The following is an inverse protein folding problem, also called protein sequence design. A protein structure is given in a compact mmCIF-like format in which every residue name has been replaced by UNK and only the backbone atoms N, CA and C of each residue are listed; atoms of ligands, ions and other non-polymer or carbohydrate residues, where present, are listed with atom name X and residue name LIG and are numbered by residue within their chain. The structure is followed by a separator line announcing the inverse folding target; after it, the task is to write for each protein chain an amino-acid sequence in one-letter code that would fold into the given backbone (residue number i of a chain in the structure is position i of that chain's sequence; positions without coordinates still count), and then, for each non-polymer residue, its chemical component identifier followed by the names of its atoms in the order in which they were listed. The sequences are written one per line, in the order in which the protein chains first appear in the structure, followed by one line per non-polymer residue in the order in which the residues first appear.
data_IF_898740159129
#
_entry.id   IF_898740159129
#
_cell.length_a   1.000
_cell.length_b   1.000
_cell.length_c   1.000
_cell.angle_alpha   90.00
_cell.angle_beta   90.00
_cell.angle_gamma   90.00
#
_symmetry.space_group_name_H-M   'P 1'
#
loop_
_entity.id
_entity.type
_entity.pdbx_description
1 polymer ?
#
# COMPACT_ATOMS: atom_id res chain seq x y z
N UNK A 1 -24.33 20.66 29.57
CA UNK A 1 -24.23 19.29 30.02
C UNK A 1 -23.70 18.29 28.52
N UNK A 2 -22.68 18.14 28.81
CA UNK A 2 -21.86 17.01 27.67
C UNK A 2 -22.39 15.45 27.88
N UNK A 3 -23.54 15.06 26.93
CA UNK A 3 -23.72 13.81 26.82
C UNK A 3 -23.20 12.76 26.79
N UNK A 4 -23.20 11.75 28.15
CA UNK A 4 -22.70 10.55 28.64
C UNK A 4 -22.55 9.77 27.36
N UNK A 5 -23.31 9.87 26.27
CA UNK A 5 -23.53 8.91 25.42
C UNK A 5 -22.49 9.09 24.00
N UNK A 6 -22.63 10.05 24.28
CA UNK A 6 -21.60 11.13 22.92
C UNK A 6 -20.10 10.69 23.70
N UNK A 7 -19.38 10.53 24.15
CA UNK A 7 -18.32 10.15 24.73
C UNK A 7 -18.08 9.15 24.32
N UNK A 8 -18.96 8.16 24.99
CA UNK A 8 -19.10 6.34 24.48
C UNK A 8 -18.57 5.84 23.08
N UNK A 9 -19.46 6.97 22.27
CA UNK A 9 -19.30 6.72 20.50
C UNK A 9 -18.17 6.99 20.00
N UNK A 10 -17.85 8.25 20.31
CA UNK A 10 -16.27 8.74 20.75
C UNK A 10 -15.08 7.76 20.47
N UNK A 11 -15.08 6.51 22.05
CA UNK A 11 -14.00 6.24 22.40
C UNK A 11 -14.19 4.66 21.55
N UNK A 12 -15.31 3.93 20.85
CA UNK A 12 -15.75 3.04 20.06
C UNK A 12 -14.94 3.58 18.78
N UNK A 13 -15.15 4.50 17.90
CA UNK A 13 -14.85 4.59 16.86
C UNK A 13 -13.64 5.08 16.39
N UNK A 14 -12.69 5.37 18.03
CA UNK A 14 -11.07 5.53 17.97
C UNK A 14 -10.68 4.58 18.09
N UNK A 15 -10.97 2.99 18.57
CA UNK A 15 -10.82 1.67 18.57
C UNK A 15 -10.46 1.02 17.13
N UNK A 16 -11.78 1.18 16.47
CA UNK A 16 -11.67 1.01 15.09
C UNK A 16 -10.71 1.41 14.31
N UNK A 17 -10.51 2.58 14.64
CA UNK A 17 -9.39 3.80 13.69
C UNK A 17 -8.09 3.01 13.98
N UNK A 18 -7.93 2.83 15.50
CA UNK A 18 -6.24 2.10 15.74
C UNK A 18 -5.87 0.81 15.13
N UNK A 19 -7.70 0.11 15.55
CA UNK A 19 -7.45 -1.12 14.53
C UNK A 19 -7.37 -1.37 13.05
N UNK A 20 -7.78 -0.49 12.70
CA UNK A 20 -8.03 -0.27 11.28
C UNK A 20 -6.35 0.14 10.60
N UNK A 21 -5.50 1.08 11.18
CA UNK A 21 -4.50 1.62 11.11
C UNK A 21 -3.36 0.52 11.79
N UNK A 22 -3.37 -0.20 12.49
CA UNK A 22 -2.82 -1.38 13.01
C UNK A 22 -2.58 -2.25 11.74
N UNK A 23 -3.98 -2.56 11.42
CA UNK A 23 -4.41 -3.57 10.39
C UNK A 23 -3.41 -3.51 9.00
N UNK A 24 -3.71 -2.32 8.75
CA UNK A 24 -2.98 -1.40 7.82
C UNK A 24 -1.51 -1.52 7.83
N UNK A 25 -1.05 -1.11 8.73
CA UNK A 25 0.52 -1.00 8.79
C UNK A 25 0.82 -2.71 8.80
N UNK A 26 0.19 -3.79 9.20
CA UNK A 26 0.53 -4.97 9.18
C UNK A 26 0.49 -5.60 7.54
N UNK A 27 -0.59 -5.22 7.17
CA UNK A 27 -0.91 -5.60 5.69
C UNK A 27 0.15 -5.20 4.84
N UNK A 28 0.86 -3.79 4.88
CA UNK A 28 1.99 -2.88 4.04
C UNK A 28 3.00 -3.71 4.22
N UNK A 29 3.16 -4.32 5.94
CA UNK A 29 4.94 -4.65 6.30
C UNK A 29 4.67 -5.83 5.56
N UNK A 30 3.85 -7.04 5.69
CA UNK A 30 3.66 -8.47 5.22
C UNK A 30 3.75 -8.41 4.04
N UNK A 31 2.85 -7.61 3.29
CA UNK A 31 3.46 -7.88 1.88
C UNK A 31 4.72 -7.13 0.85
N UNK A 32 5.04 -6.65 2.21
CA UNK A 32 6.62 -5.82 1.50
C UNK A 32 7.90 -6.92 1.78
N UNK A 33 7.19 -7.89 2.76
CA UNK A 33 7.93 -8.86 2.85
C UNK A 33 7.99 -10.19 2.32
N UNK A 34 6.45 -10.54 1.81
CA UNK A 34 6.04 -11.49 0.97
C UNK A 34 6.53 -10.68 -0.71
N UNK A 35 6.90 -9.62 -1.20
CA UNK A 35 7.27 -9.55 -2.28
C UNK A 35 8.63 -9.73 -2.50
N UNK A 36 9.36 -9.15 -1.54
CA UNK A 36 10.90 -9.43 -1.62
C UNK A 36 11.14 -11.42 -1.55
N UNK A 37 10.43 -12.21 -0.59
CA UNK A 37 10.71 -13.64 -0.31
C UNK A 37 10.15 -14.03 -1.86
N UNK A 38 9.04 -13.97 -2.23
CA UNK A 38 8.50 -14.40 -3.62
C UNK A 38 8.73 -14.18 -5.04
N UNK A 39 9.24 -12.66 -5.07
CA UNK A 39 9.41 -12.33 -5.92
C UNK A 39 10.83 -11.52 -6.30
N UNK A 40 11.14 -10.96 -5.46
CA UNK A 40 12.74 -10.67 -5.35
C UNK A 40 12.85 -9.22 -5.47
N UNK A 41 14.68 -9.32 -5.44
CA UNK A 41 14.96 -8.48 -5.58
C UNK A 41 15.62 -7.47 -7.01
N UNK A 42 15.95 -8.34 -8.21
CA UNK A 42 16.60 -8.44 -9.35
C UNK A 42 15.34 -8.51 -10.39
N UNK A 43 15.72 -7.64 -11.56
CA UNK A 43 14.73 -8.11 -12.90
C UNK A 43 14.98 -9.59 -13.52
N UNK A 44 15.72 -10.09 -12.67
CA UNK A 44 15.70 -11.56 -13.35
C UNK A 44 14.69 -12.73 -12.14
N UNK A 45 15.06 -12.28 -11.19
CA UNK A 45 13.85 -13.06 -10.08
C UNK A 45 12.40 -12.39 -10.39
N UNK A 46 11.78 -11.32 -11.00
CA UNK A 46 10.82 -10.83 -11.43
C UNK A 46 10.41 -11.74 -12.33
N UNK A 47 11.42 -11.48 -13.58
CA UNK A 47 11.16 -12.76 -15.18
C UNK A 47 10.66 -14.03 -14.43
N UNK A 48 11.44 -14.47 -13.74
CA UNK A 48 11.36 -16.10 -13.28
C UNK A 48 10.51 -16.46 -12.63
N UNK A 49 9.45 -15.11 -11.69
CA UNK A 49 7.93 -15.05 -11.33
C UNK A 49 7.26 -15.05 -12.53
N UNK A 50 7.40 -13.82 -13.24
CA UNK A 50 6.09 -13.95 -14.24
C UNK A 50 6.58 -14.86 -15.72
N UNK A 51 7.54 -15.41 -16.04
CA UNK A 51 7.37 -16.05 -17.02
C UNK A 51 8.29 -17.76 -17.03
N UNK A 52 8.82 -18.17 -15.62
CA UNK A 52 9.60 -19.37 -15.36
C UNK A 52 11.03 -19.06 -15.51
N UNK A 53 11.80 -20.57 -14.92
CA UNK A 53 13.16 -20.60 -14.93
C UNK A 53 13.53 -20.45 -16.38
N UNK A 54 13.01 -20.49 -17.23
CA UNK A 54 13.24 -21.38 -18.30
C UNK A 54 13.88 -19.76 -19.80
N UNK A 55 12.72 -18.88 -19.45
CA UNK A 55 12.71 -17.62 -19.88
C UNK A 55 13.18 -16.60 -19.04
N UNK A 56 13.76 -16.96 -17.58
CA UNK A 56 14.56 -15.97 -17.04
C UNK A 56 16.61 -16.70 -17.04
N UNK A 57 16.62 -17.94 -17.36
CA UNK A 57 17.93 -17.83 -18.07
C UNK A 57 18.39 -17.66 -19.34
N UNK A 58 17.24 -18.11 -20.19
CA UNK A 58 17.63 -16.78 -21.65
C UNK A 58 17.81 -15.27 -21.89
N UNK A 59 17.58 -15.01 -20.86
CA UNK A 59 17.95 -13.79 -20.47
C UNK A 59 19.17 -13.16 -19.63
N UNK A 60 19.22 -14.27 -18.56
CA UNK A 60 19.81 -14.14 -17.35
C UNK A 60 20.81 -15.29 -17.20
N UNK A 61 22.10 -15.67 -18.06
CA UNK A 61 22.47 -17.07 -18.29
C UNK A 61 23.17 -17.46 -16.80
N UNK A 62 23.72 -16.31 -16.18
CA UNK A 62 24.60 -16.39 -14.99
C UNK A 62 23.90 -16.28 -13.91
N UNK A 63 22.52 -15.96 -13.65
CA UNK A 63 21.37 -16.33 -12.68
C UNK A 63 21.01 -17.72 -11.92
N UNK A 64 21.19 -17.86 -10.78
CA UNK A 64 20.46 -18.95 -9.74
C UNK A 64 19.25 -19.10 -10.65
N UNK A 65 18.89 -20.14 -10.86
CA UNK A 65 17.54 -20.87 -11.00
C UNK A 65 16.91 -21.22 -9.66
N UNK A 66 15.61 -20.93 -9.20
CA UNK A 66 14.96 -20.91 -8.28
C UNK A 66 14.14 -22.30 -8.42
N UNK A 67 14.22 -23.08 -9.53
CA UNK A 67 13.02 -23.93 -10.02
C UNK A 67 11.60 -23.60 -9.73
N UNK A 68 11.62 -22.46 -10.50
CA UNK A 68 10.00 -21.95 -10.97
C UNK A 68 8.93 -21.97 -12.20
N UNK A 69 8.35 -22.38 -12.25
CA UNK A 69 7.51 -22.99 -13.17
C UNK A 69 6.60 -21.65 -13.69
N UNK A 70 6.55 -21.18 -14.72
CA UNK A 70 5.86 -19.96 -15.20
C UNK A 70 4.13 -19.99 -14.68
N UNK A 71 3.60 -19.23 -13.96
CA UNK A 71 2.12 -19.56 -13.10
C UNK A 71 1.06 -19.24 -14.13
N UNK A 72 -0.31 -19.90 -14.26
CA UNK A 72 -0.85 -20.27 -14.81
C UNK A 72 -1.61 -19.21 -15.38
N UNK A 73 -2.33 -18.70 -16.15
CA UNK A 73 -2.68 -17.95 -16.58
C UNK A 73 -4.40 -17.39 -15.36
N UNK A 74 -5.11 -18.63 -14.99
CA UNK A 74 -5.50 -18.32 -14.23
C UNK A 74 -5.50 -18.57 -12.91
N UNK A 75 -4.26 -18.80 -12.26
CA UNK A 75 -3.97 -18.36 -10.82
C UNK A 75 -3.27 -17.04 -10.66
N UNK A 76 -2.90 -16.12 -11.78
CA UNK A 76 -2.27 -15.23 -11.87
C UNK A 76 -3.56 -13.82 -11.99
N UNK A 77 -4.43 -13.95 -12.37
CA UNK A 77 -6.05 -13.69 -12.49
C UNK A 77 -6.54 -13.64 -11.37
N UNK A 78 -6.46 -14.54 -10.54
CA UNK A 78 -6.89 -14.81 -9.35
C UNK A 78 -6.14 -14.02 -8.03
N UNK A 79 -4.48 -13.99 -8.34
CA UNK A 79 -3.69 -12.72 -7.62
C UNK A 79 -4.08 -11.76 -7.63
N UNK A 80 -4.08 -11.00 -9.14
CA UNK A 80 -4.21 -9.74 -9.24
C UNK A 80 -5.71 -9.30 -8.92
N UNK A 81 -6.61 -10.14 -9.17
CA UNK A 81 -7.47 -9.25 -8.86
C UNK A 81 -7.57 -9.66 -7.48
N UNK A 82 -7.28 -9.91 -6.41
CA UNK A 82 -7.38 -10.03 -5.19
C UNK A 82 -5.96 -8.79 -4.64
N UNK A 83 -5.13 -8.49 -5.75
CA UNK A 83 -4.32 -7.34 -4.94
C UNK A 83 -5.08 -5.88 -5.67
N UNK A 84 -6.00 -6.15 -6.60
CA UNK A 84 -6.60 -4.79 -7.22
C UNK A 84 -7.47 -4.29 -6.17
N UNK A 85 -8.15 -5.07 -5.26
CA UNK A 85 -9.01 -5.21 -4.70
C UNK A 85 -8.67 -4.54 -3.13
N UNK A 86 -7.48 -5.26 -2.89
CA UNK A 86 -7.19 -4.95 -1.53
C UNK A 86 -5.83 -3.74 -1.78
N UNK A 87 -6.02 -3.47 -2.12
CA UNK A 87 -4.94 -2.22 -2.63
C UNK A 87 -6.00 -0.70 -2.74
N UNK A 88 -7.21 -0.79 -3.93
CA UNK A 88 -8.24 -0.31 -3.54
C UNK A 88 -8.82 0.53 -2.47
N UNK A 89 -8.77 -0.41 -1.46
CA UNK A 89 -9.35 -0.80 -0.37
C UNK A 89 -8.16 0.26 0.60
N UNK A 90 -7.24 -0.21 0.47
CA UNK A 90 -6.01 0.35 1.02
C UNK A 90 -6.19 1.92 0.82
N UNK A 91 -5.34 2.44 -0.66
CA UNK A 91 -5.63 3.55 -0.91
C UNK A 91 -6.37 4.32 -0.69
N UNK A 92 -8.00 3.85 -0.98
CA UNK A 92 -8.99 4.72 -0.23
C UNK A 92 -9.35 5.02 1.21
N UNK A 93 -8.92 4.13 1.38
CA UNK A 93 -9.05 4.28 3.33
C UNK A 93 -8.46 5.01 4.16
N UNK A 94 -7.14 4.91 3.37
CA UNK A 94 -6.05 5.74 4.40
C UNK A 94 -5.86 6.80 3.58
N UNK A 95 -6.13 7.70 2.38
CA UNK A 95 -6.09 8.83 1.53
C UNK A 95 -7.75 9.32 2.71
N UNK A 96 -8.33 8.78 2.50
CA UNK A 96 -9.69 9.25 2.70
C UNK A 96 -9.44 9.71 4.43
N UNK A 97 -8.79 8.82 5.23
CA UNK A 97 -8.72 9.29 6.71
C UNK A 97 -7.92 9.88 6.89
N UNK A 98 -6.63 9.94 6.02
CA UNK A 98 -5.34 11.35 6.42
C UNK A 98 -5.74 12.74 5.78
N UNK A 99 -6.75 12.76 4.50
CA UNK A 99 -7.42 14.14 4.46
C UNK A 99 -8.63 14.29 5.13
N UNK A 100 -9.18 13.40 5.95
CA UNK A 100 -10.26 14.24 7.18
C UNK A 100 -9.67 14.63 8.06
N UNK A 101 -8.38 14.01 8.28
CA UNK A 101 -7.62 14.24 9.51
C UNK A 101 -7.06 15.59 9.49
N UNK A 102 -7.48 16.58 8.47
CA UNK A 102 -6.46 17.64 8.09
C UNK A 102 -7.09 18.70 8.16
N UNK A 103 -6.88 19.80 9.26
CA UNK A 103 -7.90 20.84 8.64
C UNK A 103 -7.22 21.89 7.80
N UNK A 104 -5.52 22.17 7.56
CA UNK A 104 -4.99 23.02 6.41
C UNK A 104 -3.83 21.88 6.06
N UNK A 105 -3.75 23.11 5.08
CA UNK A 105 -1.91 22.13 4.26
C UNK A 105 -2.60 21.11 3.55
N UNK A 106 -4.41 21.11 2.48
CA UNK A 106 -4.43 20.42 1.93
C UNK A 106 -3.81 19.65 0.79
N UNK A 107 -3.09 20.80 0.56
CA UNK A 107 -2.41 20.45 -1.07
C UNK A 107 -1.26 19.60 -0.79
N UNK A 108 -0.52 19.31 -0.05
CA UNK A 108 0.62 18.59 0.92
C UNK A 108 -0.08 17.29 0.52
N UNK A 109 -1.52 16.84 1.37
CA UNK A 109 -1.78 15.39 1.56
C UNK A 109 -2.66 15.12 0.35
N UNK A 110 -2.72 16.01 -0.36
CA UNK A 110 -3.34 15.76 -2.07
C UNK A 110 -2.40 15.11 -2.41
N UNK A 111 -1.26 16.04 -2.72
CA UNK A 111 -0.29 15.30 -3.92
C UNK A 111 0.65 13.79 -2.79
N UNK A 112 0.74 13.54 -1.89
CA UNK A 112 1.01 12.37 -0.94
C UNK A 112 -0.40 11.61 -1.40
N UNK A 113 -1.65 11.67 -1.51
CA UNK A 113 -2.53 10.65 -1.87
C UNK A 113 -2.78 10.62 -3.37
N UNK A 114 -1.96 11.10 -4.06
CA UNK A 114 -2.37 11.41 -5.31
C UNK A 114 -1.01 10.07 -5.81
N UNK A 115 0.18 10.43 -5.18
CA UNK A 115 1.41 9.49 -5.40
C UNK A 115 1.63 8.28 -4.89
N UNK A 116 0.57 7.75 -4.14
CA UNK A 116 0.17 6.81 -3.65
C UNK A 116 -0.56 5.93 -4.59
N UNK A 117 -1.95 6.60 -4.75
CA UNK A 117 -2.63 6.27 -5.32
C UNK A 117 -2.24 6.04 -6.88
N UNK A 118 -1.47 6.83 -7.22
CA UNK A 118 -0.95 6.53 -8.52
C UNK A 118 0.71 5.39 -8.51
N UNK A 119 1.37 5.42 -7.51
CA UNK A 119 2.15 3.99 -7.27
C UNK A 119 1.66 2.80 -7.28
N UNK A 120 0.14 2.36 -6.80
CA UNK A 120 -0.49 1.49 -6.53
C UNK A 120 -1.10 0.86 -8.03
N UNK A 121 -1.67 2.14 -8.81
CA UNK A 121 -1.98 1.93 -9.92
C UNK A 121 -0.83 1.23 -10.98
N UNK A 122 0.28 1.92 -10.86
CA UNK A 122 1.64 1.60 -11.74
C UNK A 122 2.28 0.29 -10.78
N UNK A 123 2.17 0.21 -9.62
CA UNK A 123 2.56 -1.23 -9.90
C UNK A 123 1.99 -2.42 -10.42
N UNK A 124 0.19 -2.28 -9.75
CA UNK A 124 -0.84 -3.29 -10.61
C UNK A 124 -0.34 -3.71 -11.96
N UNK A 125 -0.89 -2.07 -12.60
CA UNK A 125 -0.66 -1.98 -13.97
C UNK A 125 0.46 -2.87 -14.55
N UNK A 126 1.84 -3.04 -13.96
CA UNK A 126 3.02 -3.39 -14.11
C UNK A 126 2.81 -5.17 -14.00
N UNK A 127 1.87 -5.75 -13.04
CA UNK A 127 1.57 -6.68 -13.04
C UNK A 127 1.42 -7.19 -13.95
N UNK A 128 0.45 -6.76 -14.67
CA UNK A 128 -0.44 -6.82 -16.10
C UNK A 128 0.72 -7.05 -16.96
N UNK A 129 0.90 -6.01 -17.22
CA UNK A 129 2.24 -5.75 -18.58
C UNK A 129 3.39 -6.08 -18.12
N UNK A 130 3.69 -6.88 -17.27
CA UNK A 130 4.90 -7.53 -17.65
C UNK A 130 4.08 -9.04 -18.10
N UNK A 131 2.96 -9.26 -17.67
CA UNK A 131 2.82 -10.60 -18.06
C UNK A 131 2.39 -10.92 -19.79
N UNK A 132 2.18 -9.56 -20.35
CA UNK A 132 1.80 -9.05 -21.78
C UNK A 132 2.91 -8.71 -22.80
N UNK A 133 3.76 -8.06 -21.99
CA UNK A 133 5.04 -7.04 -22.63
C UNK A 133 6.49 -7.91 -22.41
N UNK A 134 7.18 -7.81 -23.07
CA UNK A 134 8.67 -8.31 -23.09
C UNK A 134 9.54 -7.87 -21.55
N UNK A 135 10.43 -8.54 -21.73
CA UNK A 135 11.03 -8.82 -20.53
C UNK A 135 11.78 -7.65 -19.79
N UNK A 136 12.08 -6.64 -20.80
CA UNK A 136 12.86 -5.68 -20.53
C UNK A 136 12.23 -4.50 -19.69
N UNK A 137 10.62 -4.96 -19.38
CA UNK A 137 9.69 -4.08 -18.34
C UNK A 137 9.72 -4.52 -17.10
N UNK A 138 10.37 -5.60 -16.61
CA UNK A 138 10.79 -6.17 -15.52
C UNK A 138 11.65 -5.21 -14.51
N UNK A 139 12.45 -4.46 -15.11
CA UNK A 139 12.85 -3.06 -14.07
C UNK A 139 12.35 -2.81 -13.81
N UNK A 140 11.20 -2.27 -14.19
CA UNK A 140 10.30 -1.28 -13.34
C UNK A 140 9.40 -1.77 -12.32
N UNK A 141 9.28 -2.81 -12.39
CA UNK A 141 8.67 -3.68 -11.22
C UNK A 141 8.55 -2.85 -9.67
N UNK A 142 10.07 -3.53 -9.31
CA UNK A 142 10.87 -2.81 -8.34
C UNK A 142 10.55 -1.19 -7.70
N UNK A 143 10.77 -0.38 -8.56
CA UNK A 143 10.51 1.06 -8.46
C UNK A 143 9.31 1.21 -8.40
N UNK A 144 8.09 0.78 -9.03
CA UNK A 144 7.01 1.08 -8.81
C UNK A 144 6.36 0.41 -7.57
N UNK A 145 6.69 -1.08 -6.58
CA UNK A 145 6.40 -1.50 -5.77
C UNK A 145 7.16 -0.59 -4.72
N UNK A 146 8.08 -0.72 -4.22
CA UNK A 146 9.10 0.71 -3.99
C UNK A 146 8.66 1.82 -3.71
N UNK A 147 7.87 2.71 -4.83
CA UNK A 147 7.25 3.54 -4.47
C UNK A 147 5.57 3.27 -4.26
N UNK A 148 5.30 2.43 -4.11
CA UNK A 148 4.05 2.26 -3.46
C UNK A 148 4.27 1.88 -1.80
N UNK A 149 4.91 1.07 -1.51
CA UNK A 149 4.87 0.64 0.03
C UNK A 149 5.71 2.00 0.46
N UNK A 150 6.99 2.86 0.21
CA UNK A 150 7.17 4.01 0.56
C UNK A 150 6.09 4.90 1.03
N UNK A 151 5.24 5.25 -0.19
CA UNK A 151 4.55 6.25 0.00
C UNK A 151 2.64 6.33 1.06
N UNK A 152 3.07 4.28 1.20
CA UNK A 152 1.63 3.64 1.93
C UNK A 152 2.37 4.34 3.24
N UNK A 153 3.97 3.71 3.96
CA UNK A 153 4.42 4.26 4.91
C UNK A 153 4.46 5.46 5.22
N UNK A 154 4.45 6.49 4.51
CA UNK A 154 4.32 8.04 4.39
C UNK A 154 3.44 8.00 5.08
N UNK A 155 2.18 7.85 4.06
CA UNK A 155 0.77 7.77 4.56
C UNK A 155 0.50 7.86 5.96
N UNK A 156 0.64 6.36 6.35
CA UNK A 156 0.52 5.56 7.94
C UNK A 156 1.41 6.94 8.77
N UNK A 157 2.56 6.70 8.44
CA UNK A 157 3.64 7.63 9.18
C UNK A 157 3.02 9.28 9.18
N UNK A 158 2.05 9.90 8.76
CA UNK A 158 1.67 10.77 8.58
C UNK A 158 0.29 11.29 9.83
N UNK A 159 -0.86 9.77 9.80
CA UNK A 159 -1.56 9.58 10.00
C UNK A 159 -1.34 9.07 11.57
N UNK A 160 -0.28 8.81 11.66
CA UNK A 160 -0.07 8.39 13.73
C UNK A 160 0.45 9.70 14.21
N UNK A 161 0.93 10.68 13.51
CA UNK A 161 1.43 12.07 13.85
C UNK A 161 0.14 12.93 14.10
N UNK A 162 -1.16 12.64 13.42
CA UNK A 162 -2.32 13.42 13.92
C UNK A 162 -3.04 12.39 14.90
N UNK A 163 -2.97 11.31 14.58
CA UNK A 163 -3.39 10.75 15.86
C UNK A 163 -2.37 10.65 17.35
N UNK A 164 -1.47 10.82 17.39
CA UNK A 164 -0.82 11.21 18.39
C UNK A 164 -0.92 12.66 18.71
N UNK A 165 -0.80 13.89 17.82
CA UNK A 165 -1.47 15.15 17.99
C UNK A 165 -3.24 15.34 18.76
N UNK A 166 -3.50 14.43 18.24
CA UNK A 166 -5.15 14.24 18.61
C UNK A 166 -5.41 13.52 19.96
N UNK A 167 -4.31 12.84 20.78
CA UNK A 167 -4.15 12.44 21.70
C UNK A 167 -4.31 13.09 22.75
N UNK A 168 -2.72 13.89 22.56
CA UNK A 168 -2.83 15.08 23.80
C UNK A 168 -2.81 16.51 23.70
N UNK A 169 -4.56 16.93 22.82
CA UNK A 169 -4.98 18.04 22.84
C UNK A 169 -6.25 17.57 23.26
N UNK A 170 -6.85 17.81 24.85
CA UNK A 170 -7.49 17.78 25.34
C UNK A 170 -9.16 18.41 24.88
N UNK A 171 -9.91 17.20 24.50
CA UNK A 171 -11.21 17.77 23.56
C UNK A 171 -12.24 18.33 23.89
N UNK A 172 -12.26 19.05 24.79
CA UNK A 172 -12.54 20.36 25.71
C UNK A 172 -11.98 21.43 24.73
N UNK A 173 -11.26 21.49 24.09
CA UNK A 173 -10.88 22.73 23.45
C UNK A 173 -11.08 22.98 21.95
N UNK A 174 -11.24 21.08 21.40
CA UNK A 174 -11.80 21.87 20.01
C UNK A 174 -12.92 21.85 19.62
N UNK A 175 -14.49 22.11 20.52
CA UNK A 175 -15.56 23.24 20.11
C UNK A 175 -15.24 24.35 20.62
N UNK A 176 -14.32 25.22 21.00
CA UNK A 176 -14.43 26.69 21.24
C UNK A 176 -13.50 27.01 20.13
N UNK A 177 -13.02 26.77 19.75
CA UNK A 177 -12.32 27.22 17.92
C UNK A 177 -13.28 26.87 16.80
N UNK A 178 -14.37 26.52 16.77
CA UNK A 178 -15.24 26.53 15.37
C UNK A 178 -16.23 27.74 15.81
N UNK A 179 -15.63 29.13 16.26
CA UNK A 179 -16.77 30.44 15.71
C UNK A 179 -15.74 31.02 14.49
#
# INVERSE_FOLDING_TARGET
MRDPDLKKDQRFWKVILIAFYAFSFLQLLSGTYLFFEKIGWHPADIVEYYHGSEAMLAQFPGRPDRFKNPASWEGRLETVFAHAIAYSVLVLGLTHLLRSSVKGGRRFYDVISFVFFAAAAADLGLDFGILLAPWWVAPLKLPAFLLFVSSGFLTLFLLSLRMVRDATVPFSDRSQKAD
#
